data_IF_789376925664
#
_entry.id   IF_789376925664
#
_cell.length_a   1.000
_cell.length_b   1.000
_cell.length_c   1.000
_cell.angle_alpha   90.00
_cell.angle_beta   90.00
_cell.angle_gamma   90.00
#
_symmetry.space_group_name_H-M   'P 1'
#
loop_
_entity.id
_entity.type
_entity.pdbx_description
1 polymer ?
#
# COMPACT_ATOMS: atom_id res chain seq x y z
N UNK A 1 -12.76 -5.31 51.81
CA UNK A 1 -13.48 -4.16 51.24
C UNK A 1 -12.20 -3.25 50.73
N UNK A 2 -12.06 -3.03 49.32
CA UNK A 2 -12.25 -2.00 48.58
C UNK A 2 -11.62 -0.48 49.35
N UNK A 3 -10.86 0.01 48.22
CA UNK A 3 -10.62 0.41 46.90
C UNK A 3 -8.79 0.39 46.74
N UNK A 4 -8.05 0.85 45.62
CA UNK A 4 -8.36 1.58 44.77
C UNK A 4 -6.92 1.09 43.76
N UNK A 5 -7.12 0.34 42.47
CA UNK A 5 -6.33 0.53 41.67
C UNK A 5 -6.85 0.61 40.47
N UNK A 6 -7.91 1.28 40.00
CA UNK A 6 -8.47 1.18 38.48
C UNK A 6 -7.97 2.63 38.40
N UNK A 7 -7.05 2.89 37.90
CA UNK A 7 -6.72 4.64 37.31
C UNK A 7 -5.77 4.76 35.98
N UNK A 8 -5.37 3.61 35.34
CA UNK A 8 -4.69 3.57 34.44
C UNK A 8 -5.13 3.12 33.15
N UNK A 9 -6.33 3.26 32.44
CA UNK A 9 -7.07 3.15 31.59
C UNK A 9 -8.02 4.08 30.69
N UNK A 10 -7.17 5.24 30.65
CA UNK A 10 -8.04 6.69 30.06
C UNK A 10 -7.25 7.43 29.71
N UNK A 11 -6.06 7.10 28.65
CA UNK A 11 -5.54 7.63 27.93
C UNK A 11 -5.37 7.32 26.48
N UNK A 12 -6.10 6.90 25.62
CA UNK A 12 -6.51 5.87 24.60
C UNK A 12 -7.55 6.52 23.69
N UNK A 13 -7.86 7.39 24.15
CA UNK A 13 -8.95 8.06 23.07
C UNK A 13 -9.02 9.67 22.77
N UNK A 14 -7.47 10.19 22.46
CA UNK A 14 -7.23 10.90 21.36
C UNK A 14 -6.86 10.99 20.10
N UNK A 15 -7.67 9.82 19.46
CA UNK A 15 -7.36 9.96 17.93
C UNK A 15 -7.80 11.36 17.13
N UNK A 16 -7.13 11.93 15.96
CA UNK A 16 -7.65 13.36 16.16
C UNK A 16 -8.84 12.86 14.62
N UNK A 17 -10.23 13.18 14.71
CA UNK A 17 -11.26 12.61 13.39
C UNK A 17 -10.50 13.56 12.23
N UNK A 18 -10.01 13.13 11.29
CA UNK A 18 -10.07 13.36 10.35
C UNK A 18 -10.84 13.25 9.43
N UNK A 19 -11.92 14.25 9.32
CA UNK A 19 -12.86 13.66 7.97
C UNK A 19 -12.44 13.97 7.15
N UNK A 20 -12.25 12.78 6.01
CA UNK A 20 -12.51 13.10 4.79
C UNK A 20 -13.95 13.96 4.39
N UNK A 21 -13.33 15.74 3.98
CA UNK A 21 -14.28 15.76 3.31
C UNK A 21 -14.66 15.47 1.99
N UNK A 22 -15.56 15.13 2.18
CA UNK A 22 -16.57 14.49 0.96
C UNK A 22 -16.09 15.36 -0.33
N UNK A 23 -15.58 15.36 -1.21
CA UNK A 23 -15.27 15.39 -2.63
C UNK A 23 -16.11 15.57 -3.21
N UNK A 24 -17.05 16.17 -3.27
CA UNK A 24 -17.95 16.39 -3.88
C UNK A 24 -17.62 15.65 -5.86
N UNK A 25 -18.70 14.54 -5.97
CA UNK A 25 -18.28 13.90 -6.92
C UNK A 25 -18.20 14.66 -8.44
N UNK A 26 -17.06 14.89 -8.80
CA UNK A 26 -17.38 15.62 -10.01
C UNK A 26 -16.95 14.46 -11.27
N UNK A 27 -18.23 13.66 -11.12
CA UNK A 27 -18.35 12.39 -12.26
C UNK A 27 -17.44 12.26 -13.10
N UNK A 28 -16.20 11.73 -12.70
CA UNK A 28 -15.70 11.26 -13.32
C UNK A 28 -16.23 9.95 -13.73
N UNK A 29 -17.29 9.80 -14.40
CA UNK A 29 -17.38 8.27 -15.22
C UNK A 29 -16.17 8.15 -16.42
N UNK A 30 -15.25 7.87 -15.69
CA UNK A 30 -14.08 7.42 -16.82
C UNK A 30 -14.90 6.19 -17.34
N UNK A 31 -15.06 5.92 -18.35
CA UNK A 31 -15.90 4.84 -19.71
C UNK A 31 -14.23 4.11 -19.05
N UNK A 32 -14.81 2.81 -18.62
CA UNK A 32 -13.37 2.15 -18.21
C UNK A 32 -12.74 1.98 -19.49
N UNK A 33 -11.55 2.74 -19.83
CA UNK A 33 -10.73 1.95 -21.50
C UNK A 33 -10.79 0.74 -21.55
N UNK A 34 -11.31 0.39 -22.56
CA UNK A 34 -11.46 -0.79 -23.05
C UNK A 34 -9.85 -1.38 -23.73
N UNK A 35 -8.74 -1.11 -22.56
CA UNK A 35 -7.84 -1.27 -22.90
C UNK A 35 -7.16 -2.79 -22.61
N UNK A 36 -5.99 -3.20 -22.72
CA UNK A 36 -5.63 -4.22 -22.56
C UNK A 36 -4.76 -4.14 -20.77
N UNK A 37 -4.49 -2.80 -20.69
CA UNK A 37 -3.89 -2.26 -19.58
C UNK A 37 -5.00 -2.43 -18.38
N UNK A 38 -5.99 -1.79 -18.66
CA UNK A 38 -7.46 -1.69 -17.71
C UNK A 38 -7.91 -2.69 -17.29
N UNK A 39 -7.76 -3.76 -18.38
CA UNK A 39 -7.74 -5.08 -18.05
C UNK A 39 -7.02 -6.17 -17.00
N UNK A 40 -5.56 -5.95 -17.01
CA UNK A 40 -4.89 -6.18 -16.05
C UNK A 40 -4.77 -5.59 -14.81
N UNK A 41 -4.84 -3.97 -15.13
CA UNK A 41 -5.13 -3.53 -13.79
C UNK A 41 -6.37 -4.05 -12.78
N UNK A 42 -7.49 -4.39 -13.76
CA UNK A 42 -8.59 -5.21 -12.66
C UNK A 42 -8.12 -6.66 -11.94
N UNK A 43 -7.68 -7.37 -13.45
CA UNK A 43 -7.70 -8.65 -12.78
C UNK A 43 -6.47 -8.31 -11.36
N UNK A 44 -4.94 -7.52 -11.48
CA UNK A 44 -4.79 -7.58 -10.51
C UNK A 44 -5.26 -6.81 -9.04
N UNK A 45 -6.01 -6.17 -9.53
CA UNK A 45 -6.91 -5.51 -7.94
C UNK A 45 -8.56 -6.38 -7.59
N UNK A 46 -8.76 -6.98 -8.27
CA UNK A 46 -9.78 -7.96 -8.42
C UNK A 46 -9.12 -9.22 -7.34
N UNK A 47 -7.90 -9.85 -7.57
CA UNK A 47 -7.66 -10.83 -7.11
C UNK A 47 -8.39 -12.19 -7.71
N UNK A 48 -8.84 -12.08 -8.69
CA UNK A 48 -9.77 -13.00 -9.72
C UNK A 48 -9.10 -14.17 -10.12
N UNK A 49 -7.92 -14.27 -10.36
CA UNK A 49 -6.64 -14.46 -11.21
C UNK A 49 -5.67 -15.07 -10.73
N UNK A 50 -6.10 -15.05 -8.95
CA UNK A 50 -4.65 -15.81 -8.05
C UNK A 50 -4.53 -16.65 -8.29
N UNK A 51 -3.33 -17.09 -8.10
CA UNK A 51 -2.62 -18.50 -8.07
C UNK A 51 -3.37 -19.59 -6.49
N UNK A 52 -3.95 -20.77 -7.45
CA UNK A 52 -4.43 -21.59 -6.46
C UNK A 52 -3.50 -22.88 -5.62
N UNK A 53 -2.36 -22.58 -6.63
CA UNK A 53 -1.14 -23.67 -6.01
C UNK A 53 -0.30 -22.48 -5.01
N UNK A 54 -0.01 -23.66 -3.98
CA UNK A 54 1.05 -22.61 -2.70
C UNK A 54 2.61 -22.42 -3.61
N UNK A 55 2.94 -21.11 -3.40
CA UNK A 55 3.91 -20.60 -4.17
C UNK A 55 4.92 -20.98 -3.21
N UNK A 56 6.01 -21.80 -3.06
CA UNK A 56 7.21 -22.05 -2.38
C UNK A 56 8.49 -21.18 -3.39
N UNK A 57 8.57 -20.17 -2.57
CA UNK A 57 10.23 -19.53 -2.42
C UNK A 57 11.12 -20.39 -1.93
N UNK A 58 12.63 -20.42 -2.59
CA UNK A 58 13.25 -21.12 -2.12
C UNK A 58 14.21 -20.16 -0.96
N UNK A 59 15.36 -20.70 -0.29
CA UNK A 59 15.94 -20.04 0.99
C UNK A 59 16.34 -18.63 0.10
N UNK A 60 16.94 -18.70 -0.57
CA UNK A 60 18.06 -17.84 -1.06
C UNK A 60 16.84 -16.55 -1.92
N UNK A 61 15.63 -17.14 -2.60
CA UNK A 61 14.87 -16.36 -3.03
C UNK A 61 13.95 -15.17 -1.90
N UNK A 62 13.74 -16.23 -0.94
CA UNK A 62 13.12 -15.41 0.30
C UNK A 62 14.01 -14.20 0.55
N UNK A 63 15.15 -14.56 0.92
CA UNK A 63 16.42 -13.82 1.64
C UNK A 63 16.56 -12.38 0.67
N UNK A 64 16.55 -12.71 -0.79
CA UNK A 64 16.69 -11.51 -1.38
C UNK A 64 15.46 -10.49 -1.03
N UNK A 65 13.98 -11.22 -1.65
CA UNK A 65 12.89 -10.42 -1.40
C UNK A 65 12.75 -9.56 0.34
N UNK A 66 13.35 -10.37 1.10
CA UNK A 66 13.48 -9.93 2.71
C UNK A 66 14.61 -8.75 2.47
N UNK A 67 15.75 -8.80 2.25
CA UNK A 67 16.59 -7.51 2.16
C UNK A 67 16.02 -6.64 1.24
N UNK A 68 15.34 -7.05 -0.19
CA UNK A 68 14.91 -5.63 -0.74
C UNK A 68 13.86 -4.54 -0.14
N UNK A 69 13.06 -5.80 0.94
CA UNK A 69 11.96 -5.10 1.84
C UNK A 69 12.76 -4.14 2.63
N UNK A 70 13.83 -4.49 3.35
CA UNK A 70 14.33 -3.49 4.34
C UNK A 70 14.73 -2.24 4.01
N UNK A 71 16.11 -2.65 2.52
CA UNK A 71 16.59 -1.53 1.78
C UNK A 71 15.74 -0.62 1.45
N UNK A 72 14.25 -0.80 0.71
CA UNK A 72 13.36 0.02 0.85
C UNK A 72 12.68 0.99 1.67
N UNK A 73 13.30 0.83 2.88
CA UNK A 73 12.88 2.05 4.19
C UNK A 73 14.29 3.05 4.23
N UNK A 74 15.36 2.72 3.90
CA UNK A 74 16.73 3.61 3.96
C UNK A 74 16.95 4.48 2.87
N UNK A 75 15.67 4.49 2.08
CA UNK A 75 15.59 5.75 1.33
C UNK A 75 14.61 6.78 1.47
N UNK A 76 15.02 8.02 1.37
CA UNK A 76 13.54 9.12 1.63
C UNK A 76 12.93 9.09 0.87
N UNK A 77 11.12 9.18 0.57
CA UNK A 77 10.39 9.58 -0.64
C UNK A 77 10.92 11.01 -1.19
N UNK A 78 11.26 10.71 -2.24
CA UNK A 78 11.43 11.98 -3.03
C UNK A 78 10.48 13.02 -2.93
N UNK A 79 10.70 14.22 -2.57
CA UNK A 79 9.99 15.11 -2.34
C UNK A 79 9.57 15.97 -4.10
N UNK A 80 10.22 15.33 -5.20
CA UNK A 80 9.59 15.81 -5.85
C UNK A 80 10.22 14.80 -7.61
N UNK A 81 9.70 14.72 -8.00
CA UNK A 81 10.12 13.07 -9.00
C UNK A 81 10.92 13.66 -10.12
N UNK A 82 11.95 13.60 -10.10
CA UNK A 82 13.35 14.24 -11.36
C UNK A 82 12.93 13.25 -12.01
N UNK A 83 12.99 13.76 -13.68
CA UNK A 83 12.59 12.67 -14.67
C UNK A 83 14.00 12.04 -14.78
N UNK A 84 15.03 12.27 -14.75
CA UNK A 84 16.55 12.13 -15.11
C UNK A 84 16.93 10.62 -14.62
N UNK A 85 16.09 10.22 -13.37
CA UNK A 85 16.37 8.48 -13.78
C UNK A 85 16.06 7.79 -14.43
N UNK A 86 15.01 7.85 -15.64
CA UNK A 86 14.86 6.88 -16.70
C UNK A 86 15.47 7.17 -18.36
N UNK A 87 16.95 7.16 -17.76
CA UNK A 87 17.94 7.16 -19.27
C UNK A 87 18.05 5.59 -18.99
N UNK A 88 17.30 4.77 -19.76
CA UNK A 88 17.75 3.49 -20.19
C UNK A 88 18.89 4.03 -21.46
N UNK A 89 20.58 3.28 -20.82
CA UNK A 89 21.46 3.31 -21.47
C UNK A 89 21.28 2.38 -22.01
N UNK A 90 21.17 2.48 -23.47
CA UNK A 90 21.25 1.15 -24.31
C UNK A 90 22.45 0.86 -24.46
#
# INVERSE_FOLDING_TARGET
>A
MRASALLILSSLLLAPTVYAQDGKDSGYQSERPNTRVAQLMELQRSGKQESKEEQHLDGQTRTKVYTRYVDSFDSPIPERFTGDNFTASE
#
